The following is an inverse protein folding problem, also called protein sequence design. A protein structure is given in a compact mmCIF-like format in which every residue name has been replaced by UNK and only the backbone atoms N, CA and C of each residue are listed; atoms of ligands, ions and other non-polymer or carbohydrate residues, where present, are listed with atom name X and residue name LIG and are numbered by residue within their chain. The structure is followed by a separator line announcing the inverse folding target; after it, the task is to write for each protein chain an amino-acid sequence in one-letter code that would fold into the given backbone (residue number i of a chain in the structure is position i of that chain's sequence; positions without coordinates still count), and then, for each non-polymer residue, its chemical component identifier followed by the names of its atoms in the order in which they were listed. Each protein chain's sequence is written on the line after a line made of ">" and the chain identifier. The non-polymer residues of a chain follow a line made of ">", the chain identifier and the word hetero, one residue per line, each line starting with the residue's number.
data_IF_037400327328
#
_entry.id   IF_037400327328
#
_cell.length_a   1.000
_cell.length_b   1.000
_cell.length_c   1.000
_cell.angle_alpha   90.00
_cell.angle_beta   90.00
_cell.angle_gamma   90.00
#
_symmetry.space_group_name_H-M   'P 1'
#
loop_
_entity.id
_entity.type
_entity.pdbx_description
1 polymer ?
#
# COMPACT_ATOMS: atom_id res chain seq x y z
N UNK A 1 -6.37 9.13 -24.97
CA UNK A 1 -6.18 8.00 -23.96
C UNK A 1 -7.65 7.34 -24.07
N UNK A 2 -8.15 5.94 -24.27
CA UNK A 2 -8.82 5.47 -24.22
C UNK A 2 -9.64 4.90 -23.31
N UNK A 3 -10.79 5.27 -22.60
CA UNK A 3 -11.45 4.62 -21.38
C UNK A 3 -11.67 3.00 -21.67
N UNK A 4 -11.54 2.28 -22.58
CA UNK A 4 -11.81 1.18 -22.71
C UNK A 4 -11.31 0.01 -21.87
N UNK A 5 -9.65 0.45 -21.38
CA UNK A 5 -9.49 -0.85 -20.72
C UNK A 5 -10.33 -1.02 -19.35
N UNK A 6 -10.22 0.26 -18.72
CA UNK A 6 -11.14 0.78 -17.39
C UNK A 6 -12.73 -0.01 -17.70
N UNK A 7 -13.64 0.43 -18.90
CA UNK A 7 -14.62 0.03 -18.43
C UNK A 7 -14.79 -1.78 -18.87
N UNK A 8 -13.55 -2.44 -19.76
CA UNK A 8 -13.68 -4.02 -19.22
C UNK A 8 -13.19 -4.54 -17.93
N UNK A 9 -11.96 -3.73 -17.54
CA UNK A 9 -12.20 -3.82 -16.22
C UNK A 9 -13.28 -4.30 -15.11
N UNK A 10 -14.06 -2.74 -15.35
CA UNK A 10 -15.23 -2.96 -14.75
C UNK A 10 -16.55 -3.66 -15.10
N UNK A 11 -16.16 -4.14 -16.52
CA UNK A 11 -17.20 -5.11 -17.00
C UNK A 11 -16.94 -6.22 -16.18
N UNK A 12 -16.17 -7.25 -15.52
CA UNK A 12 -16.03 -7.86 -14.54
C UNK A 12 -16.67 -8.12 -13.78
N UNK A 13 -17.71 -9.33 -13.36
CA UNK A 13 -18.38 -9.53 -12.49
C UNK A 13 -18.15 -9.46 -11.01
N UNK A 14 -18.71 -8.82 -10.14
CA UNK A 14 -18.05 -8.10 -8.68
C UNK A 14 -17.19 -7.42 -8.98
N UNK A 15 -16.55 -7.12 -9.63
CA UNK A 15 -14.81 -5.94 -9.47
C UNK A 15 -15.59 -4.70 -8.83
N UNK A 16 -17.18 -4.28 -10.07
CA UNK A 16 -17.60 -2.70 -9.12
C UNK A 16 -18.09 -3.29 -7.59
N UNK A 17 -18.56 -4.26 -7.04
CA UNK A 17 -18.97 -4.12 -5.73
C UNK A 17 -17.78 -4.07 -4.67
N UNK A 18 -16.52 -5.27 -4.58
CA UNK A 18 -15.63 -4.97 -4.42
C UNK A 18 -14.69 -3.20 -4.46
N UNK A 19 -14.65 -2.66 -5.53
CA UNK A 19 -13.88 -1.57 -5.40
C UNK A 19 -14.89 -0.17 -4.39
N UNK A 20 -16.16 -0.58 -4.16
CA UNK A 20 -17.09 0.35 -3.85
C UNK A 20 -16.89 -0.09 -2.46
N UNK A 21 -17.03 -1.25 -1.92
CA UNK A 21 -16.35 -1.78 -0.51
C UNK A 21 -15.42 -1.33 -0.21
N UNK A 22 -14.11 -1.45 -1.26
CA UNK A 22 -12.68 -1.08 -0.40
C UNK A 22 -12.90 0.25 -0.43
N UNK A 23 -13.26 1.55 -0.93
CA UNK A 23 -13.59 2.99 -0.68
C UNK A 23 -14.23 3.01 0.50
N UNK A 24 -15.28 2.62 1.15
CA UNK A 24 -16.37 2.24 2.11
C UNK A 24 -15.87 1.88 3.46
N UNK A 25 -14.64 0.94 3.12
CA UNK A 25 -14.15 0.22 4.33
C UNK A 25 -12.90 0.93 4.53
N UNK A 26 -11.92 1.20 3.61
CA UNK A 26 -10.54 2.04 4.16
C UNK A 26 -10.71 3.46 4.45
N UNK A 27 -12.21 4.24 4.34
CA UNK A 27 -11.97 5.44 5.13
C UNK A 27 -12.06 5.27 6.49
N UNK A 28 -12.61 5.07 6.97
CA UNK A 28 -12.79 4.68 8.76
C UNK A 28 -11.34 4.15 9.07
N UNK A 29 -10.83 3.35 7.98
CA UNK A 29 -9.31 2.42 8.39
C UNK A 29 -7.87 3.63 8.67
N UNK A 30 -8.10 4.76 7.68
CA UNK A 30 -7.15 5.37 6.91
C UNK A 30 -7.68 6.82 7.96
N UNK A 31 -8.54 6.49 8.89
CA UNK A 31 -8.80 8.13 9.58
C UNK A 31 -8.34 7.48 11.69
N UNK A 32 -7.99 6.01 11.52
CA UNK A 32 -7.63 5.86 12.82
C UNK A 32 -6.65 6.16 13.71
N UNK A 33 -5.23 6.52 12.59
CA UNK A 33 -4.29 6.99 13.33
C UNK A 33 -4.42 8.63 13.68
N UNK A 34 -5.10 9.57 12.85
CA UNK A 34 -5.48 10.85 13.56
C UNK A 34 -6.73 10.59 14.59
N UNK A 35 -7.36 9.89 14.57
CA UNK A 35 -8.58 9.55 15.37
C UNK A 35 -8.35 8.71 16.96
N UNK A 36 -6.73 8.25 16.83
CA UNK A 36 -5.98 7.66 18.70
C UNK A 36 -5.43 9.09 18.86
N UNK A 37 -4.94 9.57 17.96
CA UNK A 37 -4.05 10.83 18.02
C UNK A 37 -5.18 12.29 18.75
N UNK A 38 -5.91 12.37 17.94
CA UNK A 38 -6.75 13.68 18.94
C UNK A 38 -7.60 13.01 20.35
N UNK A 39 -7.47 11.67 20.02
CA UNK A 39 -7.98 11.06 21.55
C UNK A 39 -7.20 11.14 22.83
N UNK A 40 -6.05 11.22 22.91
CA UNK A 40 -4.73 10.86 23.70
C UNK A 40 -4.34 12.54 23.82
N UNK A 41 -4.51 13.10 22.58
CA UNK A 41 -4.24 14.64 23.16
C UNK A 41 -5.27 15.21 23.85
N UNK A 42 -6.24 15.22 23.60
CA UNK A 42 -7.37 16.36 23.81
C UNK A 42 -8.21 15.26 25.23
N UNK A 43 -8.14 14.47 25.16
CA UNK A 43 -9.31 13.15 26.27
C UNK A 43 -8.48 13.14 27.05
N UNK A 44 -6.88 12.32 26.83
CA UNK A 44 -6.11 11.75 27.91
C UNK A 44 -5.47 12.79 28.24
N UNK A 45 -5.13 14.26 27.88
CA UNK A 45 -4.35 15.37 28.23
C UNK A 45 -2.77 14.78 28.48
N UNK A 46 -2.20 13.85 27.31
CA UNK A 46 -1.28 13.48 26.95
C UNK A 46 -0.46 14.06 25.58
N UNK A 47 0.65 14.33 25.73
CA UNK A 47 1.76 14.80 24.61
C UNK A 47 1.42 14.26 23.02
N UNK A 48 1.87 14.80 22.27
CA UNK A 48 2.25 14.10 21.44
C UNK A 48 2.95 12.96 20.90
N UNK A 49 4.02 13.11 21.69
CA UNK A 49 5.05 11.46 22.00
C UNK A 49 4.19 10.57 22.72
N UNK A 50 3.15 10.65 23.07
CA UNK A 50 2.36 9.59 23.68
C UNK A 50 1.34 9.12 22.52
N UNK A 51 0.51 9.97 21.81
CA UNK A 51 -0.02 9.57 20.78
C UNK A 51 0.85 9.05 19.60
N UNK A 52 2.53 9.18 19.63
CA UNK A 52 2.75 8.71 18.82
C UNK A 52 3.28 7.15 19.21
N UNK A 53 3.38 6.82 20.57
CA UNK A 53 3.45 5.53 20.97
C UNK A 53 2.19 4.52 20.45
N UNK A 54 1.01 5.15 20.56
CA UNK A 54 -0.14 4.51 20.41
C UNK A 54 0.07 4.63 18.93
N UNK A 55 -0.12 4.94 18.21
CA UNK A 55 0.60 4.89 16.45
C UNK A 55 0.98 3.95 16.12
N UNK A 56 2.43 4.44 16.68
CA UNK A 56 3.89 3.12 16.45
C UNK A 56 3.20 1.42 16.67
N UNK A 57 2.44 1.39 18.09
CA UNK A 57 2.23 0.32 18.70
C UNK A 57 0.93 -0.62 17.44
N UNK A 58 0.13 0.53 17.03
CA UNK A 58 -1.08 -0.16 16.23
C UNK A 58 -0.24 0.02 14.70
N UNK A 59 0.87 0.50 14.28
CA UNK A 59 1.48 0.23 13.08
C UNK A 59 2.17 -1.31 13.19
N UNK A 60 3.03 -1.14 14.08
CA UNK A 60 3.79 -2.51 14.23
C UNK A 60 2.90 -3.60 14.75
N UNK A 61 1.71 -3.47 15.46
CA UNK A 61 0.68 -4.93 15.11
C UNK A 61 0.24 -4.82 13.69
N UNK A 62 -0.03 -4.33 12.88
CA UNK A 62 -0.30 -4.32 11.93
C UNK A 62 0.30 -4.82 10.61
N UNK A 63 2.11 -4.22 10.82
CA UNK A 63 2.57 -5.10 10.59
C UNK A 63 3.26 -6.18 10.67
N UNK A 64 3.01 -7.26 11.51
CA UNK A 64 3.42 -8.31 12.15
C UNK A 64 1.98 -8.83 11.42
N UNK A 65 1.01 -8.57 11.69
CA UNK A 65 -0.29 -9.17 11.25
C UNK A 65 -1.05 -9.61 9.83
N UNK A 66 -0.35 -8.53 8.74
CA UNK A 66 -1.12 -8.25 7.63
C UNK A 66 -0.30 -9.80 6.96
N UNK A 67 0.87 -10.49 7.04
CA UNK A 67 1.34 -11.71 6.44
C UNK A 67 0.12 -12.45 7.46
N UNK A 68 0.47 -12.52 8.60
CA UNK A 68 -0.60 -13.70 9.54
C UNK A 68 -1.93 -13.95 8.83
N UNK A 69 -2.48 -13.01 8.69
CA UNK A 69 -4.36 -12.98 8.60
C UNK A 69 -4.10 -12.87 7.01
N UNK A 70 -3.32 -12.66 6.21
CA UNK A 70 -3.52 -13.43 5.03
C UNK A 70 -3.21 -15.00 4.60
N UNK A 71 -2.26 -15.78 5.64
CA UNK A 71 -1.82 -16.84 5.27
C UNK A 71 -2.85 -17.26 5.85
N UNK A 72 -3.68 -16.52 6.77
CA UNK A 72 -5.09 -17.43 7.05
C UNK A 72 -6.09 -17.15 6.38
N UNK A 73 -6.27 -16.82 5.79
CA UNK A 73 -6.94 -16.15 4.63
C UNK A 73 -7.17 -17.50 3.60
N UNK A 74 -6.00 -17.26 3.20
CA UNK A 74 -5.31 -18.31 2.36
C UNK A 74 -5.77 -20.21 2.53
N UNK A 75 -5.54 -20.16 4.12
CA UNK A 75 -6.24 -21.73 4.49
C UNK A 75 -7.40 -22.21 4.82
N UNK A 76 -7.57 -20.74 5.76
CA UNK A 76 -9.53 -21.04 5.99
C UNK A 76 -10.74 -20.12 5.50
N UNK A 77 -10.19 -19.56 4.10
CA UNK A 77 -11.20 -18.66 3.74
C UNK A 77 -11.27 -17.65 4.50
N UNK A 78 -12.07 -16.14 3.52
CA UNK A 78 -12.04 -14.87 4.10
C UNK A 78 -13.34 -14.57 5.61
N UNK A 79 -14.24 -15.57 5.33
CA UNK A 79 -15.42 -15.39 6.09
C UNK A 79 -15.02 -15.50 7.40
N UNK A 80 -13.96 -16.95 7.96
CA UNK A 80 -13.63 -16.85 9.41
C UNK A 80 -12.55 -15.57 9.79
N UNK A 81 -12.10 -15.48 9.04
CA UNK A 81 -10.62 -14.30 9.44
C UNK A 81 -11.42 -12.80 9.82
N UNK A 82 -12.23 -12.20 8.36
CA UNK A 82 -12.63 -11.06 9.01
C UNK A 82 -13.60 -11.45 9.94
N UNK A 83 -14.72 -12.08 10.44
CA UNK A 83 -15.47 -12.89 11.65
C UNK A 83 -14.49 -12.15 12.80
N UNK A 84 -13.38 -12.93 12.91
CA UNK A 84 -12.58 -12.85 14.10
C UNK A 84 -12.15 -11.31 14.08
N UNK A 85 -11.18 -10.59 13.43
CA UNK A 85 -10.88 -9.64 12.87
C UNK A 85 -12.10 -8.14 13.24
N UNK A 86 -13.10 -8.38 12.71
CA UNK A 86 -14.31 -7.64 13.25
C UNK A 86 -14.69 -7.66 14.55
N UNK A 87 -14.38 -9.14 14.71
CA UNK A 87 -14.98 -9.16 16.73
C UNK A 87 -13.81 -8.19 17.56
N UNK A 88 -12.54 -8.39 17.34
CA UNK A 88 -11.00 -8.02 17.65
C UNK A 88 -11.34 -6.78 17.52
N UNK A 89 -11.60 -6.11 16.51
CA UNK A 89 -11.63 -4.63 16.30
C UNK A 89 -12.61 -3.70 17.19
N UNK A 90 -14.18 -4.44 17.25
CA UNK A 90 -15.59 -4.40 17.69
C UNK A 90 -15.07 -3.83 19.59
N UNK A 91 -14.10 -4.85 19.84
CA UNK A 91 -14.32 -5.08 20.91
C UNK A 91 -12.61 -4.02 21.49
N UNK A 92 -11.92 -3.70 20.69
CA UNK A 92 -11.23 -2.26 20.62
C UNK A 92 -11.73 -1.31 20.78
N UNK A 93 -12.47 -0.79 19.65
CA UNK A 93 -13.28 0.26 19.45
C UNK A 93 -14.43 0.88 20.28
N UNK A 94 -15.01 -0.18 21.38
CA UNK A 94 -15.99 0.18 22.09
C UNK A 94 -15.13 0.30 23.19
N UNK A 95 -13.98 -0.29 23.78
CA UNK A 95 -13.48 -0.38 24.91
C UNK A 95 -12.15 0.81 24.99
N UNK A 96 -12.34 1.38 23.52
CA UNK A 96 -10.60 2.41 23.82
C UNK A 96 -10.57 3.43 24.35
N UNK A 97 -12.00 4.32 24.72
CA UNK A 97 -12.37 5.73 25.28
C UNK A 97 -12.30 5.28 26.26
N UNK A 98 -12.58 3.91 27.31
CA UNK A 98 -12.17 3.70 29.01
C UNK A 98 -11.13 3.18 29.21
N UNK A 99 -10.00 3.28 28.27
CA UNK A 99 -8.72 2.55 28.68
C UNK A 99 -7.58 4.02 29.27
N UNK A 100 -7.03 3.45 30.02
CA UNK A 100 -5.84 4.35 30.30
C UNK A 100 -4.66 4.33 29.62
N UNK A 101 -3.78 5.32 29.52
CA UNK A 101 -2.71 5.34 28.15
C UNK A 101 -1.86 3.64 28.48
N UNK A 102 -1.35 3.60 29.27
CA UNK A 102 -0.70 2.07 29.65
C UNK A 102 -1.40 0.76 29.48
N UNK A 103 -2.82 0.68 29.55
CA UNK A 103 -3.60 -0.05 28.45
C UNK A 103 -3.90 0.43 27.18
N UNK A 104 -4.18 1.61 26.46
CA UNK A 104 -4.35 1.73 25.41
C UNK A 104 -3.40 1.23 24.13
N UNK A 105 -2.14 1.37 24.77
CA UNK A 105 -0.90 0.82 23.85
C UNK A 105 -0.62 -0.66 24.11
N UNK A 106 -0.69 -1.53 24.66
CA UNK A 106 -1.22 -3.29 24.36
C UNK A 106 -2.17 -3.52 23.26
N UNK A 107 -3.16 -2.65 23.95
CA UNK A 107 -4.95 -2.66 23.11
C UNK A 107 -4.81 -2.21 21.92
N UNK A 108 -4.01 -1.42 21.19
CA UNK A 108 -3.77 -0.65 19.79
C UNK A 108 -2.94 -1.56 18.84
N UNK A 109 -1.64 -2.27 19.62
CA UNK A 109 -1.11 -3.00 19.35
C UNK A 109 -1.66 -4.45 19.25
N UNK A 110 -2.31 -4.97 19.61
CA UNK A 110 -3.20 -6.56 19.60
C UNK A 110 -4.86 -6.33 18.35
N UNK A 111 -5.00 -4.59 18.31
CA UNK A 111 -5.97 -3.90 17.23
C UNK A 111 -5.77 -4.18 16.24
N UNK A 112 -3.85 -3.59 15.98
CA UNK A 112 -3.58 -3.68 14.79
C UNK A 112 -3.07 -4.92 14.09
N UNK A 113 -2.74 -6.18 15.47
CA UNK A 113 -2.34 -7.21 15.04
C UNK A 113 -3.80 -7.77 13.99
N UNK A 114 -4.81 -7.99 14.81
CA UNK A 114 -6.22 -8.10 14.05
C UNK A 114 -6.72 -6.86 13.17
N UNK A 115 -5.85 -6.34 12.64
CA UNK A 115 -6.57 -5.17 11.79
C UNK A 115 -7.42 -5.67 10.77
N UNK A 116 -8.00 -5.50 10.08
CA UNK A 116 -8.90 -6.17 8.95
C UNK A 116 -8.12 -5.67 7.67
N UNK A 117 -7.98 -7.17 7.32
CA UNK A 117 -7.28 -7.11 6.00
C UNK A 117 -7.87 -6.56 4.75
N UNK A 118 -8.40 -5.63 4.66
CA UNK A 118 -9.05 -4.60 3.39
C UNK A 118 -8.35 -4.56 2.44
N UNK A 119 -6.80 -4.08 3.01
CA UNK A 119 -6.00 -3.64 1.58
C UNK A 119 -5.16 -4.82 1.27
N UNK A 120 -5.36 -6.21 1.66
CA UNK A 120 -4.71 -7.48 0.96
C UNK A 120 -5.97 -8.06 0.47
N UNK A 121 -7.25 -8.06 0.78
CA UNK A 121 -8.14 -8.47 0.60
C UNK A 121 -8.31 -8.38 -0.78
N UNK A 122 -8.73 -7.17 -0.89
CA UNK A 122 -8.87 -6.44 -2.66
C UNK A 122 -8.20 -7.00 -3.08
N UNK A 123 -6.93 -6.62 -2.82
CA UNK A 123 -5.68 -6.89 -3.94
C UNK A 123 -5.67 -8.51 -4.42
N UNK A 124 -5.74 -9.65 -3.50
CA UNK A 124 -6.19 -10.98 -3.93
C UNK A 124 -7.28 -11.20 -4.48
N UNK A 125 -8.78 -10.47 -4.36
CA UNK A 125 -9.82 -10.46 -4.84
C UNK A 125 -9.40 -9.89 -6.64
N UNK A 126 -8.95 -9.01 -6.67
CA UNK A 126 -8.66 -8.31 -8.02
C UNK A 126 -8.05 -9.33 -8.95
N UNK A 127 -6.92 -10.26 -8.39
CA UNK A 127 -6.20 -11.26 -8.73
C UNK A 127 -6.97 -12.14 -9.10
N UNK A 128 -7.99 -13.18 -8.44
CA UNK A 128 -9.29 -14.00 -8.43
C UNK A 128 -9.97 -13.54 -9.80
N UNK A 129 -10.30 -12.46 -9.47
CA UNK A 129 -11.35 -11.70 -10.43
C UNK A 129 -11.39 -11.76 -11.87
N UNK A 130 -10.31 -11.07 -11.66
CA UNK A 130 -9.81 -10.20 -13.05
C UNK A 130 -8.77 -10.76 -13.97
N UNK A 131 -9.05 -11.26 -15.53
CA UNK A 131 -7.94 -12.25 -16.00
C UNK A 131 -6.52 -11.51 -15.79
N UNK A 132 -5.20 -11.77 -16.09
CA UNK A 132 -4.09 -11.39 -15.91
C UNK A 132 -3.52 -10.19 -16.77
N UNK A 133 -4.04 -9.94 -18.39
CA UNK A 133 -4.09 -9.14 -19.32
C UNK A 133 -5.07 -7.88 -18.84
N UNK A 134 -5.98 -7.88 -17.94
CA UNK A 134 -6.81 -6.82 -17.75
C UNK A 134 -6.24 -6.45 -16.33
N UNK A 135 -5.36 -6.90 -15.51
CA UNK A 135 -5.19 -6.65 -13.99
C UNK A 135 -5.04 -5.37 -13.85
N UNK A 136 -3.83 -4.95 -14.76
CA UNK A 136 -3.50 -3.20 -14.62
C UNK A 136 -4.57 -1.94 -14.36
N UNK A 137 -5.32 -2.17 -15.30
CA UNK A 137 -5.90 -1.13 -15.19
C UNK A 137 -6.95 -1.12 -13.58
N UNK A 138 -7.52 -2.43 -13.16
CA UNK A 138 -7.88 -2.70 -11.82
C UNK A 138 -7.40 -2.62 -10.61
N UNK A 139 -6.29 -2.49 -10.84
CA UNK A 139 -5.15 -2.28 -9.88
C UNK A 139 -4.83 -0.26 -9.97
N UNK A 140 -4.61 0.05 -10.99
CA UNK A 140 -4.79 1.32 -11.34
C UNK A 140 -5.89 1.79 -10.67
N UNK A 141 -7.62 1.47 -10.64
CA UNK A 141 -8.83 1.89 -9.82
C UNK A 141 -8.51 1.84 -8.53
N UNK A 142 -7.56 0.62 -7.93
CA UNK A 142 -7.50 0.22 -6.48
C UNK A 142 -6.48 1.32 -5.75
N UNK A 143 -5.43 1.38 -6.49
CA UNK A 143 -4.82 2.69 -6.21
C UNK A 143 -5.46 4.12 -6.26
N UNK A 144 -6.42 4.74 -7.02
CA UNK A 144 -6.52 5.53 -7.10
C UNK A 144 -7.68 5.64 -6.07
N UNK A 145 -8.41 4.52 -5.38
CA UNK A 145 -9.28 4.72 -4.56
C UNK A 145 -8.64 4.78 -3.08
N UNK A 146 -7.39 3.82 -3.22
CA UNK A 146 -6.72 3.84 -1.73
C UNK A 146 -6.69 5.61 -1.44
N UNK A 147 -5.92 6.48 -2.75
CA UNK A 147 -5.57 7.54 -2.32
C UNK A 147 -6.95 8.45 -1.98
N UNK A 148 -8.12 8.10 -2.79
CA UNK A 148 -9.49 9.02 -2.11
C UNK A 148 -9.68 9.08 -0.88
N UNK A 149 -9.09 7.48 -0.31
CA UNK A 149 -9.33 7.07 0.87
C UNK A 149 -8.60 7.54 2.13
N UNK A 150 -7.09 8.14 2.16
CA UNK A 150 -6.53 8.39 2.45
C UNK A 150 -6.46 9.92 2.49
N UNK A 151 -7.27 10.97 1.05
CA UNK A 151 -7.63 12.09 1.55
C UNK A 151 -8.80 12.15 2.26
N UNK A 152 -10.01 11.33 2.13
CA UNK A 152 -11.42 11.54 2.99
C UNK A 152 -11.38 11.87 4.26
N UNK A 153 -10.70 10.33 4.91
CA UNK A 153 -10.60 9.33 6.27
C UNK A 153 -9.96 10.79 7.31
N UNK A 154 -8.68 10.99 6.98
CA UNK A 154 -7.69 11.65 7.97
C UNK A 154 -9.01 12.91 8.10
N UNK A 155 -9.37 13.79 7.28
CA UNK A 155 -10.30 14.77 7.33
C UNK A 155 -11.61 14.50 7.84
N UNK A 156 -12.20 13.58 7.36
CA UNK A 156 -13.35 13.16 8.50
C UNK A 156 -13.15 13.17 10.00
N UNK A 157 -12.28 12.58 10.39
CA UNK A 157 -12.09 12.21 11.49
C UNK A 157 -11.32 13.75 11.96
N UNK A 158 -10.57 14.76 11.43
CA UNK A 158 -10.50 15.92 12.09
C UNK A 158 -11.26 16.78 12.26
N UNK A 159 -12.88 16.94 11.34
CA UNK A 159 -14.17 17.19 10.96
C UNK A 159 -14.89 16.91 12.33
N UNK A 160 -14.89 15.85 12.89
CA UNK A 160 -15.68 15.02 13.66
C UNK A 160 -15.27 15.67 15.06
N UNK A 161 -13.84 15.38 14.92
CA UNK A 161 -13.30 15.02 16.36
C UNK A 161 -13.31 16.73 16.90
N UNK A 162 -12.62 17.65 15.73
CA UNK A 162 -13.18 19.21 16.51
C UNK A 162 -14.46 19.65 16.40
N UNK A 163 -15.58 19.25 15.93
CA UNK A 163 -17.16 19.75 15.86
C UNK A 163 -17.82 18.76 16.74
N UNK A 164 -17.42 17.88 17.19
CA UNK A 164 -18.59 17.09 18.05
C UNK A 164 -17.94 16.77 19.12
N UNK A 165 -16.75 15.60 19.37
CA UNK A 165 -15.49 15.05 20.52
C UNK A 165 -14.78 14.08 19.68
N UNK A 166 -13.42 14.09 20.46
CA UNK A 166 -12.60 13.00 19.99
C UNK A 166 -13.12 11.53 20.48
N UNK A 167 -13.66 11.59 21.19
CA UNK A 167 -14.63 10.14 22.01
C UNK A 167 -16.03 9.70 20.93
N UNK A 168 -16.82 11.03 20.75
CA UNK A 168 -17.67 10.21 19.50
C UNK A 168 -17.21 9.75 17.95
N UNK A 169 -15.64 10.44 17.45
CA UNK A 169 -14.86 10.25 16.46
C UNK A 169 -14.21 8.42 16.51
N UNK A 170 -14.04 8.71 17.71
CA UNK A 170 -13.56 6.53 18.34
C UNK A 170 -14.35 6.00 17.73
N UNK A 171 -15.98 6.41 18.10
CA UNK A 171 -16.74 5.44 17.75
C UNK A 171 -17.24 5.32 16.65
N UNK A 172 -17.46 6.38 15.98
CA UNK A 172 -17.63 6.75 14.42
C UNK A 172 -16.72 5.61 14.07
N UNK A 173 -15.91 6.34 14.21
CA UNK A 173 -14.59 5.00 13.17
C UNK A 173 -14.47 4.16 13.30
N UNK A 174 -14.69 3.46 14.77
CA UNK A 174 -14.98 2.54 15.19
C UNK A 174 -16.07 1.30 14.53
N UNK A 175 -17.44 2.07 14.59
CA UNK A 175 -18.98 1.79 13.62
C UNK A 175 -18.06 1.21 12.26
N UNK A 176 -17.52 2.27 11.61
CA UNK A 176 -17.21 2.15 9.99
C UNK A 176 -16.56 0.99 9.63
N UNK A 177 -15.64 0.87 10.51
CA UNK A 177 -14.07 -0.57 11.07
C UNK A 177 -15.12 -1.93 10.91
N UNK A 178 -16.25 -1.59 11.76
CA UNK A 178 -17.02 -3.31 12.02
C UNK A 178 -18.04 -3.05 11.06
N UNK A 179 -18.58 -1.92 10.42
CA UNK A 179 -19.41 -1.68 9.68
C UNK A 179 -18.81 -2.34 7.87
N UNK A 180 -17.87 -2.26 8.05
CA UNK A 180 -16.81 -2.50 6.55
C UNK A 180 -16.50 -4.30 6.95
N UNK A 181 -16.27 -4.33 7.97
CA UNK A 181 -15.85 -5.90 8.40
C UNK A 181 -17.13 -6.64 8.13
N UNK A 182 -18.26 -6.51 8.15
CA UNK A 182 -19.66 -6.93 8.38
C UNK A 182 -19.66 -7.39 6.72
N UNK A 183 -19.93 -5.99 6.35
CA UNK A 183 -20.03 -5.95 4.41
C UNK A 183 -19.29 -6.74 3.57
N UNK A 184 -17.52 -6.73 4.32
CA UNK A 184 -16.70 -7.67 3.41
C UNK A 184 -17.32 -9.18 4.36
N UNK A 185 -17.69 -9.50 4.97
CA UNK A 185 -18.02 -10.81 5.44
C UNK A 185 -19.33 -11.24 4.58
N UNK A 186 -20.11 -10.36 4.27
CA UNK A 186 -21.15 -10.96 3.25
C UNK A 186 -21.03 -10.60 2.35
N UNK A 187 -20.23 -9.81 1.34
CA UNK A 187 -19.71 -10.39 0.43
C UNK A 187 -19.07 -11.12 0.08
N UNK A 188 -18.01 -11.40 0.81
CA UNK A 188 -17.11 -12.75 0.62
C UNK A 188 -17.13 -12.80 -0.77
N UNK A 189 -15.55 -11.69 -1.17
CA UNK A 189 -15.38 -11.53 -2.64
C UNK A 189 -14.52 -12.92 -2.37
N UNK A 190 -14.30 -13.33 -4.02
CA UNK A 190 -13.23 -14.29 -3.87
C UNK A 190 -11.82 -14.02 -4.13
N UNK A 191 -11.15 -14.78 -3.10
CA UNK A 191 -9.68 -15.04 -3.16
C UNK A 191 -9.15 -15.70 -3.72
N UNK A 192 -9.76 -16.70 -4.64
CA UNK A 192 -9.51 -17.83 -5.59
C UNK A 192 -9.72 -17.82 -6.80
N UNK A 193 -9.29 -17.77 -8.05
CA UNK A 193 -9.88 -17.83 -9.34
C UNK A 193 -11.01 -19.43 -8.99
N UNK A 194 -12.10 -19.38 -10.26
CA UNK A 194 -12.15 -20.33 -10.68
C UNK A 194 -11.85 -21.25 -11.49
N UNK A 195 -10.64 -20.86 -12.09
CA UNK A 195 -9.41 -22.23 -12.29
C UNK A 195 -8.52 -22.62 -11.77
N UNK A 196 -8.10 -22.47 -10.65
CA UNK A 196 -7.75 -22.92 -9.57
C UNK A 196 -8.23 -23.64 -8.47
N UNK A 197 -7.46 -25.08 -8.27
CA UNK A 197 -8.02 -26.02 -7.63
C UNK A 197 -8.82 -26.20 -6.60
N UNK A 198 -10.03 -26.74 -6.26
CA UNK A 198 -10.51 -26.50 -5.32
C UNK A 198 -10.07 -27.30 -4.22
N UNK A 199 -9.72 -26.91 -2.53
CA UNK A 199 -9.14 -27.84 -1.77
C UNK A 199 -8.31 -27.47 -0.86
N UNK A 200 -7.66 -28.16 0.14
CA UNK A 200 -6.89 -27.59 0.60
C UNK A 200 -5.25 -27.92 -0.21
N UNK A 201 -4.72 -26.98 -0.69
CA UNK A 201 -3.47 -26.99 -1.49
C UNK A 201 -2.16 -27.23 -0.31
N UNK A 202 -1.49 -28.25 -0.70
CA UNK A 202 -0.38 -28.62 -0.08
C UNK A 202 0.94 -26.69 0.38
N UNK A 203 1.22 -27.43 1.05
CA UNK A 203 2.03 -26.29 2.05
C UNK A 203 3.10 -26.18 1.16
N UNK A 204 3.14 -24.81 0.18
CA UNK A 204 4.40 -24.53 -0.09
C UNK A 204 5.71 -23.78 0.37
N UNK A 205 6.31 -24.48 1.25
CA UNK A 205 7.57 -23.86 1.89
C UNK A 205 7.76 -22.79 1.44
N UNK A 206 7.84 -21.14 2.51
CA UNK A 206 8.93 -20.14 1.86
C UNK A 206 9.65 -19.86 1.15
N UNK A 207 10.85 -21.15 1.21
CA UNK A 207 11.90 -21.07 1.00
C UNK A 207 11.79 -21.36 -1.58
N UNK A 208 10.41 -21.89 -1.58
CA UNK A 208 10.21 -22.01 -2.96
C UNK A 208 9.19 -20.48 -3.34
N UNK A 209 8.67 -20.07 -2.90
CA UNK A 209 7.54 -19.19 -3.43
C UNK A 209 8.56 -17.95 -3.04
N UNK A 210 9.12 -17.15 -1.68
CA UNK A 210 9.35 -15.89 -1.94
C UNK A 210 10.74 -15.85 -2.14
N UNK A 211 11.21 -15.50 -3.38
CA UNK A 211 12.06 -15.68 -4.55
C UNK A 211 12.44 -14.29 -4.16
N UNK A 212 14.03 -13.93 -4.23
CA UNK A 212 14.78 -12.36 -4.34
C UNK A 212 13.90 -11.65 -5.65
N UNK A 213 13.31 -12.01 -6.00
CA UNK A 213 12.59 -11.31 -7.07
C UNK A 213 11.48 -10.55 -6.44
N UNK A 214 10.66 -11.26 -5.87
CA UNK A 214 9.26 -11.08 -4.40
C UNK A 214 9.85 -10.12 -3.92
N UNK A 215 11.04 -10.35 -2.98
CA UNK A 215 11.79 -9.44 -2.05
C UNK A 215 11.89 -8.05 -2.55
N UNK A 216 12.65 -8.16 -4.34
CA UNK A 216 12.86 -6.83 -4.80
C UNK A 216 11.54 -5.71 -4.49
N UNK A 217 10.04 -6.24 -5.43
CA UNK A 217 9.31 -5.89 -5.28
C UNK A 217 8.54 -5.35 -3.86
N UNK A 218 9.00 -6.29 -2.58
CA UNK A 218 8.52 -5.72 -1.24
C UNK A 218 9.56 -4.26 -1.15
N UNK A 219 10.62 -4.61 -1.55
CA UNK A 219 11.45 -3.71 -1.06
C UNK A 219 11.16 -2.38 -1.56
N UNK A 220 10.65 -2.13 -3.07
CA UNK A 220 10.33 -1.62 -3.88
C UNK A 220 9.21 -0.44 -3.31
N UNK A 221 8.06 -1.78 -2.91
CA UNK A 221 6.88 -1.36 -2.55
C UNK A 221 7.07 -0.42 -0.64
N UNK A 222 8.42 -0.97 -0.34
CA UNK A 222 8.63 -0.20 1.43
C UNK A 222 9.14 1.64 0.73
N UNK A 223 10.25 1.26 -0.23
CA UNK A 223 11.36 2.65 -0.56
C UNK A 223 9.99 3.48 -1.46
N UNK A 224 9.08 3.09 -2.32
CA UNK A 224 8.10 4.04 -2.64
C UNK A 224 7.51 4.71 -1.45
N UNK A 225 6.57 3.64 -0.45
CA UNK A 225 5.90 4.50 0.62
C UNK A 225 6.58 5.16 1.41
N UNK A 226 8.06 5.28 1.65
CA UNK A 226 8.91 5.67 2.30
C UNK A 226 9.04 7.23 1.68
N UNK A 227 9.26 7.43 0.41
CA UNK A 227 9.16 8.18 -0.05
C UNK A 227 8.23 9.16 -0.03
N UNK A 228 6.88 8.57 -0.10
CA UNK A 228 5.75 9.57 0.16
C UNK A 228 5.27 9.85 1.84
N UNK A 229 5.27 8.85 2.99
CA UNK A 229 5.64 9.50 4.12
C UNK A 229 6.84 10.67 4.20
N UNK A 230 8.01 10.68 4.20
CA UNK A 230 8.95 11.82 3.96
C UNK A 230 8.29 13.14 3.78
N UNK A 231 7.44 12.71 2.34
CA UNK A 231 6.96 13.64 1.27
C UNK A 231 6.15 14.31 2.04
N UNK A 232 5.48 14.02 2.38
CA UNK A 232 4.15 14.81 3.71
C UNK A 232 5.05 15.54 5.00
N UNK A 233 5.73 14.80 5.33
CA UNK A 233 6.49 15.68 6.39
C UNK A 233 7.61 17.00 5.91
N UNK A 234 8.00 16.84 4.83
CA UNK A 234 8.68 17.97 4.14
C UNK A 234 7.88 18.64 3.39
N UNK A 235 6.64 18.68 3.18
CA UNK A 235 6.01 19.73 2.49
C UNK A 235 5.17 20.38 3.67
N UNK A 236 4.95 20.18 4.96
CA UNK A 236 4.67 20.89 5.79
C UNK A 236 5.80 21.56 6.75
N UNK A 237 6.92 20.90 6.45
CA UNK A 237 7.90 21.67 6.91
C UNK A 237 8.61 22.81 6.23
N UNK A 238 8.29 22.54 4.66
CA UNK A 238 8.51 23.99 3.86
C UNK A 238 7.76 24.80 3.97
N UNK A 239 6.60 24.90 3.86
CA UNK A 239 5.45 25.62 4.09
C UNK A 239 5.49 26.39 5.20
N UNK A 240 5.83 25.80 6.64
CA UNK A 240 5.81 26.21 8.03
C UNK A 240 6.85 27.15 7.82
N UNK A 241 8.09 27.11 6.85
CA UNK A 241 9.45 27.90 7.21
C UNK A 241 9.07 28.88 6.20
N UNK A 242 8.48 28.75 5.33
CA UNK A 242 7.83 30.00 4.08
C UNK A 242 6.92 30.77 5.51
N UNK A 243 6.35 30.53 6.16
CA UNK A 243 4.82 31.22 6.67
C UNK A 243 4.00 30.72 5.99
N UNK A 244 3.79 29.94 5.29
CA UNK A 244 2.53 29.74 4.08
C UNK A 244 2.03 28.08 4.73
N UNK A 245 1.85 27.71 6.00
CA UNK A 245 1.26 26.47 6.47
C UNK A 245 -0.33 26.61 6.55
N UNK A 246 -0.36 27.66 6.06
CA UNK A 246 -2.13 27.45 5.40
C UNK A 246 -2.47 27.10 4.29
N UNK A 247 -1.76 26.80 3.45
CA UNK A 247 -1.21 26.31 1.92
C UNK A 247 -1.26 24.82 1.97
N UNK A 248 -0.81 24.55 2.56
CA UNK A 248 -0.47 22.71 3.18
C UNK A 248 -1.87 21.65 2.46
N UNK A 249 -2.99 22.22 2.94
CA UNK A 249 -3.88 21.38 2.07
C UNK A 249 -4.44 21.09 0.90
N UNK A 250 -4.21 22.49 0.32
CA UNK A 250 -4.57 22.94 -1.05
C UNK A 250 -2.98 21.99 -1.36
N UNK A 251 -1.83 22.00 -0.86
CA UNK A 251 -0.63 21.72 -1.90
C UNK A 251 -0.26 19.80 -2.22
N UNK A 252 -1.05 19.01 -1.02
CA UNK A 252 -1.31 17.77 -0.77
C UNK A 252 -2.69 17.35 -1.13
N UNK A 253 -3.69 18.82 -1.92
CA UNK A 253 -4.96 18.23 -2.60
C UNK A 253 -3.92 18.05 -4.11
N UNK A 254 -3.22 19.01 -4.45
CA UNK A 254 -2.78 19.15 -5.97
C UNK A 254 -1.37 17.89 -5.99
N UNK A 255 -1.29 17.52 -4.99
CA UNK A 255 -0.34 16.01 -4.95
C UNK A 255 -1.43 14.95 -5.23
N UNK A 256 -1.76 14.71 -4.55
CA UNK A 256 -3.47 14.02 -4.85
C UNK A 256 -3.97 13.71 -6.19
N UNK A 257 -4.47 15.07 -6.59
CA UNK A 257 -4.80 14.95 -7.80
C UNK A 257 -3.69 14.26 -8.55
N UNK A 258 -2.59 15.34 -8.90
CA UNK A 258 -1.17 14.33 -9.66
C UNK A 258 -1.68 12.65 -9.62
N UNK A 259 -1.40 12.34 -8.36
CA UNK A 259 -1.54 10.64 -8.01
C UNK A 259 -2.69 10.10 -8.94
N UNK A 260 -3.70 10.55 -8.41
CA UNK A 260 -5.10 9.95 -9.64
C UNK A 260 -4.89 10.54 -10.93
N UNK A 261 -4.66 11.44 -11.94
CA UNK A 261 -4.05 11.24 -13.00
C UNK A 261 -3.24 10.38 -13.55
N UNK A 262 -1.90 10.39 -12.67
CA UNK A 262 -0.93 9.29 -13.36
C UNK A 262 -1.79 7.75 -12.95
N UNK A 263 -2.49 7.63 -11.89
CA UNK A 263 -2.82 6.30 -11.75
C UNK A 263 -3.76 6.22 -13.23
N UNK A 264 -4.51 6.76 -13.61
CA UNK A 264 -5.94 7.25 -14.51
C UNK A 264 -4.77 6.49 -15.89
N UNK A 265 -3.59 7.32 -15.67
CA UNK A 265 -2.86 7.59 -17.66
C UNK A 265 -1.78 5.96 -17.19
N UNK A 266 -1.53 4.93 -15.92
CA UNK A 266 -1.06 3.99 -16.14
C UNK A 266 -1.80 2.72 -16.56
N UNK A 267 -2.82 2.76 -15.92
CA UNK A 267 -4.17 1.74 -16.47
C UNK A 267 -4.49 2.49 -17.88
N UNK A 268 -4.23 3.19 -18.39
CA UNK A 268 -4.72 3.75 -19.72
C UNK A 268 -3.96 3.19 -20.84
N UNK A 269 -2.82 3.23 -20.40
CA UNK A 269 -1.09 3.19 -21.48
C UNK A 269 -1.15 1.34 -21.51
N UNK A 270 -0.73 1.09 -22.89
CA UNK A 270 -0.57 -0.36 -23.49
C UNK A 270 0.48 -1.00 -22.71
N UNK A 271 1.44 0.25 -23.03
CA UNK A 271 2.93 -0.41 -22.19
C UNK A 271 3.28 -0.56 -20.61
N UNK A 272 3.64 -1.62 -20.01
CA UNK A 272 4.02 -1.93 -19.02
C UNK A 272 4.95 -0.97 -18.57
N UNK A 273 5.35 -0.24 -17.67
CA UNK A 273 6.66 -0.28 -16.77
C UNK A 273 6.88 -1.13 -15.74
N UNK A 274 8.03 -1.47 -15.00
CA UNK A 274 8.60 -2.12 -14.63
C UNK A 274 8.16 -1.34 -12.97
N UNK A 275 7.81 -2.13 -11.80
CA UNK A 275 7.68 -1.45 -10.35
C UNK A 275 8.61 -0.59 -9.83
N UNK A 276 10.11 -1.52 -10.48
CA UNK A 276 11.45 -0.45 -10.11
C UNK A 276 11.93 0.54 -10.83
N UNK A 277 10.95 0.58 -12.27
CA UNK A 277 11.47 1.49 -13.36
C UNK A 277 10.39 2.98 -12.30
N UNK A 278 9.37 2.60 -11.88
CA UNK A 278 8.16 3.83 -11.66
C UNK A 278 8.66 4.16 -10.19
N UNK A 279 9.40 3.08 -9.27
CA UNK A 279 9.92 3.74 -7.84
C UNK A 279 11.34 4.67 -8.20
N UNK A 280 11.89 4.16 -9.11
CA UNK A 280 13.38 4.87 -9.38
C UNK A 280 12.65 6.60 -9.82
N UNK A 281 12.09 6.73 -10.86
CA UNK A 281 11.48 7.99 -11.21
C UNK A 281 10.70 8.37 -10.52
N UNK A 282 9.64 8.22 -9.45
CA UNK A 282 9.10 8.42 -8.08
C UNK A 282 10.05 8.99 -7.46
N UNK A 283 11.46 8.57 -7.03
CA UNK A 283 12.53 9.19 -6.02
C UNK A 283 13.54 9.83 -6.66
N UNK A 284 13.69 9.77 -7.46
CA UNK A 284 14.27 10.48 -8.47
C UNK A 284 13.30 12.34 -8.87
N UNK A 285 12.30 12.39 -8.96
CA UNK A 285 11.64 13.87 -8.95
C UNK A 285 11.21 14.30 -7.64
N UNK A 286 11.21 12.95 -6.62
CA UNK A 286 11.20 13.54 -5.19
C UNK A 286 12.29 14.62 -4.91
N UNK A 287 13.48 14.69 -5.33
CA UNK A 287 14.74 14.87 -5.06
C UNK A 287 14.55 16.54 -5.48
N UNK A 288 14.17 17.10 -6.06
CA UNK A 288 14.49 18.30 -6.45
C UNK A 288 12.85 19.29 -6.36
N UNK A 289 12.28 18.63 -5.62
CA UNK A 289 10.76 19.59 -4.94
C UNK A 289 11.18 20.36 -4.38
N UNK A 290 12.14 20.09 -3.15
CA UNK A 290 12.33 21.15 -2.27
C UNK A 290 12.88 22.60 -3.05
N UNK A 291 13.26 22.45 -4.34
CA UNK A 291 13.73 24.03 -5.13
C UNK A 291 12.75 24.72 -5.00
N UNK A 292 11.82 24.28 -5.19
CA UNK A 292 10.30 24.99 -5.24
C UNK A 292 9.86 25.64 -4.09
N UNK A 293 10.44 25.56 -2.88
CA UNK A 293 10.04 26.20 -1.79
C UNK A 293 9.81 27.28 -1.12
N UNK A 294 9.94 28.36 -2.27
CA UNK A 294 10.18 29.63 -2.27
C UNK A 294 8.50 30.06 -1.80
N UNK A 295 7.90 29.33 -2.34
CA UNK A 295 5.98 29.58 -2.89
C UNK A 295 5.02 28.46 -2.78
N UNK A 296 4.22 28.64 -2.03
CA UNK A 296 3.70 27.31 -2.18
C UNK A 296 2.55 26.59 -3.39
N UNK A 297 2.55 27.72 -4.53
CA UNK A 297 2.65 27.58 -6.03
C UNK A 297 3.58 26.68 -6.58
N UNK A 298 4.56 27.34 -6.35
CA UNK A 298 5.94 26.63 -6.84
C UNK A 298 6.25 25.02 -6.14
N UNK A 299 5.84 24.85 -5.25
CA UNK A 299 5.84 23.63 -4.28
C UNK A 299 5.15 22.60 -5.17
N UNK A 300 3.84 23.05 -5.37
CA UNK A 300 2.55 22.30 -5.84
C UNK A 300 2.98 21.88 -7.80
N UNK A 301 3.73 23.00 -8.11
CA UNK A 301 4.54 22.64 -9.60
C UNK A 301 5.76 21.25 -9.29
N UNK A 302 6.39 21.68 -8.13
CA UNK A 302 7.50 20.67 -8.66
C UNK A 302 7.45 19.47 -7.71
N UNK A 303 6.12 19.16 -6.98
CA UNK A 303 5.30 17.77 -6.81
C UNK A 303 4.50 17.29 -7.52
N UNK A 304 4.31 17.86 -8.74
CA UNK A 304 3.16 17.08 -9.97
C UNK A 304 4.08 16.17 -10.24
N UNK A 305 5.26 16.01 -10.94
CA UNK A 305 6.14 14.92 -11.67
C UNK A 305 6.01 13.17 -10.31
N UNK A 306 6.33 13.73 -9.21
CA UNK A 306 6.60 12.93 -8.42
C UNK A 306 5.01 12.30 -7.80
N UNK A 307 3.71 13.00 -7.77
CA UNK A 307 2.43 12.64 -7.19
C UNK A 307 2.15 11.81 -8.73
N UNK A 308 2.05 12.17 -10.02
CA UNK A 308 1.51 11.12 -11.16
C UNK A 308 2.18 10.04 -11.11
N UNK A 309 3.20 10.06 -10.18
CA UNK A 309 4.07 8.61 -9.82
C UNK A 309 3.53 7.53 -8.75
N UNK A 310 3.06 8.16 -7.86
CA UNK A 310 2.67 7.42 -6.83
C UNK A 310 1.23 6.20 -7.40
N UNK A 311 0.47 6.77 -7.90
CA UNK A 311 -0.69 5.59 -7.85
C UNK A 311 -0.48 4.43 -8.91
N UNK A 312 0.87 4.77 -9.84
CA UNK A 312 1.00 4.41 -10.64
C UNK A 312 2.12 2.93 -10.07
N UNK A 313 3.24 3.53 -9.26
CA UNK A 313 4.23 2.53 -8.41
C UNK A 313 3.18 1.43 -7.68
N UNK A 314 2.58 1.99 -6.85
CA UNK A 314 1.69 1.34 -5.56
C UNK A 314 0.61 0.25 -6.94
N UNK A 315 -0.10 0.46 -7.95
CA UNK A 315 -0.63 -0.39 -8.57
C UNK A 315 0.60 -1.68 -9.36
N UNK A 316 1.69 -1.44 -9.93
CA UNK A 316 2.62 -2.13 -10.47
C UNK A 316 3.46 -2.55 -9.36
N UNK A 317 3.50 -2.82 -8.13
CA UNK A 317 4.17 -3.07 -6.79
C UNK A 317 2.45 -4.74 -6.60
N UNK A 318 1.61 -4.19 -6.31
CA UNK A 318 0.58 -4.58 -6.24
C UNK A 318 0.12 -5.58 -7.42
N UNK A 319 0.42 -5.68 -8.53
CA UNK A 319 0.52 -6.56 -10.06
C UNK A 319 1.59 -7.17 -9.87
N UNK A 320 2.92 -6.84 -10.06
CA UNK A 320 4.22 -7.76 -9.33
C UNK A 320 4.29 -8.87 -8.47
N UNK A 321 3.61 -8.73 -7.29
CA UNK A 321 3.14 -9.43 -6.35
C UNK A 321 1.78 -10.42 -6.72
N UNK A 322 0.96 -10.10 -7.30
CA UNK A 322 0.18 -10.95 -7.82
C UNK A 322 0.41 -11.98 -8.69
N UNK A 323 1.38 -11.72 -9.92
CA UNK A 323 1.69 -12.33 -10.80
C UNK A 323 2.97 -13.11 -9.93
N UNK A 324 3.82 -12.75 -9.53
CA UNK A 324 5.32 -13.78 -9.13
C UNK A 324 4.22 -14.49 -7.74
N UNK A 325 3.11 -14.40 -6.76
CA UNK A 325 3.27 -15.47 -5.74
C UNK A 325 2.49 -16.36 -6.46
N UNK A 326 2.42 -17.62 -5.95
CA UNK A 326 1.35 -18.97 -6.54
C UNK A 326 -0.01 -18.99 -5.53
N UNK A 327 -1.01 -19.13 -6.47
CA UNK A 327 -2.30 -19.23 -5.63
C UNK A 327 -2.36 -19.84 -4.37
N UNK A 328 -2.14 -20.25 -3.87
CA UNK A 328 -2.32 -21.15 -2.50
C UNK A 328 -1.46 -20.37 -1.43
N UNK A 329 -1.03 -19.34 -1.76
CA UNK A 329 0.30 -18.35 -1.08
C UNK A 329 0.07 -16.72 -1.01
N UNK A 330 -0.92 -16.41 -2.09
CA UNK A 330 -1.16 -15.03 -2.57
C UNK A 330 -1.70 -14.13 -1.55
N UNK A 331 -2.33 -14.73 -0.24
CA UNK A 331 -3.26 -13.87 0.64
C UNK A 331 -1.82 -13.49 1.51
N UNK A 332 -0.96 -14.26 2.05
CA UNK A 332 0.18 -14.18 2.64
C UNK A 332 1.62 -13.14 1.95
N UNK A 333 1.63 -13.67 0.44
CA UNK A 333 2.04 -12.62 -0.22
C UNK A 333 1.28 -11.17 -0.04
N UNK A 334 0.74 -10.73 -0.55
CA UNK A 334 -0.26 -9.75 -0.78
C UNK A 334 -0.41 -9.26 0.85
N UNK A 335 0.19 -9.80 1.93
CA UNK A 335 0.01 -9.85 3.80
C UNK A 335 1.55 -8.91 3.22
N UNK A 336 2.76 -9.44 3.31
CA UNK A 336 3.81 -9.11 3.20
C UNK A 336 4.13 -7.64 2.34
N UNK A 337 3.51 -7.64 1.31
CA UNK A 337 3.21 -6.61 0.62
C UNK A 337 2.63 -5.29 1.27
N UNK A 338 1.60 -5.61 2.09
CA UNK A 338 0.94 -4.56 2.93
C UNK A 338 1.79 -4.22 3.89
N UNK A 339 2.46 -5.17 4.63
CA UNK A 339 3.57 -4.92 5.93
C UNK A 339 4.37 -4.33 5.59
N UNK A 340 5.17 -4.57 4.07
CA UNK A 340 6.46 -3.56 3.29
C UNK A 340 5.86 -1.98 3.33
N UNK A 341 4.66 -1.64 2.50
CA UNK A 341 4.19 -0.42 2.39
C UNK A 341 4.12 0.23 3.81
N UNK A 342 3.35 -0.36 4.94
CA UNK A 342 3.30 -0.12 6.17
C UNK A 342 4.38 0.51 6.92
N UNK A 343 5.25 -0.41 6.78
CA UNK A 343 7.04 0.29 7.31
C UNK A 343 7.38 0.62 6.63
N UNK A 344 7.37 1.13 4.98
CA UNK A 344 8.10 2.01 4.69
C UNK A 344 7.44 3.55 5.07
N UNK A 345 5.99 3.76 4.82
CA UNK A 345 5.47 4.99 5.44
C UNK A 345 5.47 5.48 6.64
N UNK A 346 5.92 3.96 7.99
CA UNK A 346 6.03 4.43 9.18
C UNK A 346 8.08 5.14 9.21
N UNK A 347 8.88 5.00 8.45
CA UNK A 347 10.02 5.21 8.59
C UNK A 347 9.86 6.32 7.85
N UNK A 348 9.07 6.65 7.08
CA UNK A 348 9.52 7.82 5.89
C UNK A 348 9.37 9.18 6.90
N UNK A 349 8.50 9.26 7.84
CA UNK A 349 8.07 10.54 8.07
C UNK A 349 9.40 10.47 9.28
N UNK A 350 9.54 9.82 10.60
CA UNK A 350 11.02 9.88 11.21
C UNK A 350 12.05 10.75 10.52
N UNK A 351 12.64 9.46 9.17
CA UNK A 351 13.36 10.04 8.64
C UNK A 351 13.72 11.15 7.85
N UNK A 352 12.87 11.64 7.35
CA UNK A 352 12.65 13.01 6.73
C UNK A 352 12.84 14.77 7.96
N UNK A 353 11.80 13.58 9.42
CA UNK A 353 11.77 14.89 10.15
C UNK A 353 13.49 15.24 11.11
N UNK A 354 13.98 13.65 11.33
CA UNK A 354 15.25 13.61 11.95
C UNK A 354 16.19 14.76 10.89
N UNK A 355 16.38 14.57 9.55
CA UNK A 355 16.91 15.44 8.75
C UNK A 355 16.50 16.89 8.71
N UNK A 356 15.28 16.98 8.84
CA UNK A 356 14.79 18.62 8.42
C UNK A 356 15.06 19.29 10.22
N UNK A 357 15.19 18.88 11.12
CA UNK A 357 15.47 18.88 12.19
C UNK A 357 16.84 19.38 12.60
N UNK A 358 17.70 18.48 12.12
CA UNK A 358 19.09 18.92 11.94
C UNK A 358 19.49 19.84 11.11
N UNK A 359 18.93 20.09 9.86
CA UNK A 359 19.08 20.82 8.56
C UNK A 359 18.34 22.09 8.26
N UNK A 360 17.73 22.07 6.61
CA UNK A 360 17.18 22.76 6.05
C UNK A 360 15.54 21.89 5.67
N UNK A 361 14.40 22.31 5.59
CA UNK A 361 13.56 21.79 5.25
C UNK A 361 13.62 21.02 4.21
N UNK A 362 14.48 21.49 3.03
CA UNK A 362 14.21 20.82 1.30
C UNK A 362 14.93 19.36 1.65
N UNK A 363 16.12 19.48 2.51
CA UNK A 363 16.86 18.18 2.98
C UNK A 363 15.60 16.97 2.95
N UNK A 364 14.52 17.13 3.78
CA UNK A 364 13.62 16.20 3.66
C UNK A 364 13.25 15.45 2.53
N UNK A 365 12.71 16.21 1.25
CA UNK A 365 12.77 15.40 0.02
C UNK A 365 14.09 15.06 -0.52
N UNK A 366 15.11 15.68 -0.18
CA UNK A 366 16.38 14.98 -0.89
C UNK A 366 16.82 13.25 -0.30
N UNK A 367 16.54 13.80 1.03
CA UNK A 367 17.19 12.21 2.00
C UNK A 367 15.84 11.11 1.19
N UNK A 368 14.90 11.30 1.26
CA UNK A 368 13.84 10.41 1.29
C UNK A 368 13.89 9.96 -0.07
N UNK A 369 14.04 10.67 -1.19
CA UNK A 369 14.35 10.50 -2.63
C UNK A 369 15.39 9.90 -2.50
N UNK A 370 16.80 10.51 -2.39
CA UNK A 370 17.90 9.70 -2.32
C UNK A 370 17.66 7.86 -1.72
N UNK A 371 17.02 7.80 -0.46
CA UNK A 371 16.94 6.78 0.16
C UNK A 371 16.51 6.06 -0.59
N UNK A 372 15.08 6.09 -1.28
CA UNK A 372 14.56 5.49 -2.15
C UNK A 372 14.67 5.03 -3.47
N UNK A 373 15.81 6.25 -4.06
CA UNK A 373 16.66 5.71 -5.39
C UNK A 373 17.54 4.25 -4.82
N UNK A 374 18.72 4.76 -4.09
CA UNK A 374 19.67 3.87 -3.31
C UNK A 374 18.52 2.32 -3.04
N UNK A 375 17.04 1.90 -2.54
CA UNK A 375 17.11 0.70 -2.50
C UNK A 375 16.80 -0.10 -3.84
N UNK A 376 16.26 1.08 -4.81
CA UNK A 376 15.81 0.75 -6.42
C UNK A 376 17.14 0.39 -7.15
N UNK A 377 18.60 0.82 -7.43
CA UNK A 377 19.81 0.52 -7.08
C UNK A 377 19.98 -0.25 -6.85
N UNK A 378 19.99 -0.71 -5.42
CA UNK A 378 20.51 -2.53 -4.65
C UNK A 378 19.87 -3.13 -5.63
N UNK A 379 18.85 -3.44 -5.37
CA UNK A 379 17.17 -4.23 -6.56
C UNK A 379 17.67 -4.80 -7.79
N UNK A 380 18.11 -3.57 -7.99
CA UNK A 380 18.30 -3.30 -9.90
C UNK A 380 18.95 -4.75 -10.07
N UNK A 381 20.14 -4.94 -9.84
CA UNK A 381 21.09 -6.72 -10.32
C UNK A 381 19.79 -7.58 -10.29
N UNK A 382 19.00 -7.79 -9.01
CA UNK A 382 17.83 -8.74 -9.41
C UNK A 382 16.92 -8.81 -10.53
N UNK A 383 16.51 -7.98 -10.81
CA UNK A 383 15.93 -7.29 -11.93
C UNK A 383 16.25 -8.03 -13.29
N UNK A 384 17.62 -7.02 -13.38
CA UNK A 384 18.43 -7.86 -14.80
C UNK A 384 19.02 -9.02 -14.93
N UNK A 385 19.21 -9.68 -13.78
CA UNK A 385 19.51 -11.05 -14.10
C UNK A 385 18.44 -11.78 -14.37
N UNK A 386 17.40 -11.78 -14.22
CA UNK A 386 15.89 -12.41 -14.36
C UNK A 386 15.19 -11.94 -15.96
N UNK A 387 16.06 -11.09 -16.50
CA UNK A 387 15.65 -10.30 -18.02
C UNK A 387 16.51 -11.63 -18.65
N UNK A 388 17.66 -12.11 -18.39
CA UNK A 388 18.55 -12.47 -19.55
C UNK A 388 17.66 -13.93 -20.08
N UNK A 389 17.44 -13.84 -21.29
CA UNK A 389 16.70 -15.09 -21.39
C UNK A 389 18.07 -16.06 -21.30
N UNK A 390 17.61 -17.35 -20.39
CA UNK A 390 18.06 -19.10 -20.62
C UNK A 390 19.08 -18.92 -21.86
N UNK A 391 20.19 -18.95 -21.20
CA UNK A 391 21.24 -19.85 -22.42
C UNK A 391 20.29 -20.76 -23.24
N UNK A 392 20.28 -20.89 -23.85
CA UNK A 392 20.14 -22.37 -24.71
C UNK A 392 21.14 -22.80 -24.55
N UNK A 393 20.73 -24.34 -24.14
CA UNK A 393 21.92 -25.34 -23.82
C UNK A 393 22.57 -25.97 -25.35
N UNK A 394 23.99 -25.29 -24.83
CA UNK A 394 24.61 -25.85 -26.03
C UNK A 394 24.23 -27.14 -27.05
N UNK A 395 23.79 -26.86 -28.50
CA UNK A 395 23.02 -27.93 -29.02
C UNK A 395 24.56 -28.59 -29.25
N UNK A 396 24.18 -29.78 -28.62
CA UNK A 396 24.95 -31.46 -28.72
C UNK A 396 24.67 -31.56 -30.03
N UNK A 397 26.47 -31.25 -30.83
CA UNK A 397 26.49 -31.81 -31.99
C UNK A 397 26.18 -33.02 -32.41
N UNK A 398 24.90 -33.22 -33.10
CA UNK A 398 24.40 -34.49 -33.64
C UNK A 398 25.36 -34.44 -34.11
N UNK A 399 26.05 -35.85 -33.74
CA UNK A 399 26.96 -36.88 -34.69
C UNK A 399 26.13 -37.43 -35.74
N UNK A 400 26.61 -36.85 -36.70
CA UNK A 400 25.65 -37.59 -38.06
C UNK A 400 26.08 -39.25 -38.11
N UNK A 401 24.55 -39.64 -38.25
CA UNK A 401 24.62 -40.76 -38.53
C UNK A 401 25.14 -41.94 -39.59
N UNK A 402 25.63 -43.18 -38.99
CA UNK A 402 26.57 -43.58 -40.39
C UNK A 402 25.92 -43.79 -41.60
N UNK A 403 26.31 -43.14 -42.48
CA UNK A 403 26.10 -44.14 -43.97
C UNK A 403 25.45 -45.75 -44.06
N UNK A 404 24.50 -45.92 -44.33
CA UNK A 404 24.05 -47.25 -44.73
C UNK A 404 25.54 -47.97 -45.83
N UNK A 405 26.17 -49.01 -45.37
CA UNK A 405 26.88 -49.73 -46.73
C UNK A 405 26.36 -49.94 -48.07
N UNK A 406 26.41 -50.00 -48.75
CA UNK A 406 26.14 -50.90 -50.01
C UNK A 406 25.65 -52.04 -50.17
N UNK A 407 24.63 -52.92 -50.60
CA UNK A 407 24.20 -53.58 -50.69
C UNK A 407 24.65 -54.35 -52.02
N UNK A 408 25.54 -55.40 -51.45
CA UNK A 408 26.01 -56.53 -52.55
C UNK A 408 25.09 -57.38 -53.32
#
# INVERSE_FOLDING_TARGET
>A
MTLTPYRQALAQPGLRALLLVAVLARIPLTATGVTLTFYVVLELGRGYGAAGLVGAASVAGAAIGAPLLGRLVDRHGLRPVVAVTTVVEAAFWASAPTLSLPLLLPAAFVAGLFALPVFSVVRQSIAALVPVQRRRPAYALDSMSMELSFMIGPALAVALATAVSPRVTLWAVGAGIVGAGIVLWLLDPPTRSADEPVGPQPRVPRRQWLTGRLLAVFAVSAAATLVLGGTDVAVVAVLRAGGEVGWTGAVLTAWAIASLVGGFAYGAVRRSFSPLTLAALLSLCTIPVGLGGGHWWLLCLTLLPAGALCAPTIAATADAVSRLAPAGVRGEAMGLHGSATTVGIALGAPLAGAVIDASVPLWGFVVTGAVGLLVTLVVLPTELRHRRPPTAPASTLSTPAPEPAPAA
#
